data_IF_610008417677
#
_entry.id   IF_610008417677
#
_cell.length_a   1.000
_cell.length_b   1.000
_cell.length_c   1.000
_cell.angle_alpha   90.00
_cell.angle_beta   90.00
_cell.angle_gamma   90.00
#
_symmetry.space_group_name_H-M   'P 1'
#
loop_
_entity.id
_entity.type
_entity.pdbx_description
1 polymer ?
#
# COMPACT_ATOMS: atom_id res chain seq x y z
N UNK A 1 -13.29 -80.29 13.90
CA UNK A 1 -13.84 -79.73 14.14
C UNK A 1 -13.22 -77.44 13.98
N UNK A 2 -14.20 -77.14 13.39
CA UNK A 2 -13.84 -75.89 12.93
C UNK A 2 -14.20 -75.00 13.76
N UNK A 3 -13.13 -74.36 14.54
CA UNK A 3 -13.21 -73.20 15.30
C UNK A 3 -13.81 -71.91 14.80
N UNK A 4 -15.09 -71.49 15.52
CA UNK A 4 -15.47 -70.29 14.73
C UNK A 4 -14.93 -69.08 15.29
N UNK A 5 -14.49 -69.35 16.75
CA UNK A 5 -14.06 -68.35 17.53
C UNK A 5 -12.73 -67.35 16.92
N UNK A 6 -11.98 -67.73 16.09
CA UNK A 6 -10.43 -67.83 14.96
C UNK A 6 -10.79 -66.90 13.79
N UNK A 7 -12.43 -67.55 13.16
CA UNK A 7 -12.62 -66.95 12.18
C UNK A 7 -13.26 -65.40 12.25
N UNK A 8 -14.24 -65.24 13.42
CA UNK A 8 -14.57 -63.91 14.17
C UNK A 8 -13.57 -62.95 14.72
N UNK A 9 -12.61 -63.23 15.50
CA UNK A 9 -11.36 -62.65 15.62
C UNK A 9 -10.57 -61.84 14.45
N UNK A 10 -10.16 -63.27 13.40
CA UNK A 10 -9.75 -62.77 12.21
C UNK A 10 -10.60 -61.76 11.31
N UNK A 11 -11.80 -61.49 11.49
CA UNK A 11 -12.45 -60.74 10.63
C UNK A 11 -12.65 -59.21 11.57
N UNK A 12 -12.95 -59.21 12.59
CA UNK A 12 -12.72 -58.04 13.78
C UNK A 12 -11.40 -56.97 13.66
N UNK A 13 -10.09 -58.25 13.45
CA UNK A 13 -8.82 -57.31 12.71
C UNK A 13 -8.62 -57.22 11.62
N UNK A 14 -9.69 -57.34 10.55
CA UNK A 14 -9.89 -57.47 9.14
C UNK A 14 -10.20 -55.63 9.13
N UNK A 15 -11.44 -55.85 9.63
CA UNK A 15 -12.36 -54.63 10.05
C UNK A 15 -11.55 -53.45 10.53
N UNK A 16 -11.00 -53.47 11.22
CA UNK A 16 -10.11 -52.86 12.23
C UNK A 16 -8.93 -52.44 11.42
N UNK A 17 -8.08 -52.97 10.60
CA UNK A 17 -7.39 -53.13 9.82
C UNK A 17 -7.62 -51.68 8.61
N UNK A 18 -8.98 -52.49 8.32
CA UNK A 18 -9.14 -51.71 6.82
C UNK A 18 -9.91 -50.26 7.75
N UNK A 19 -10.67 -49.98 9.01
CA UNK A 19 -10.70 -48.99 9.23
C UNK A 19 -9.13 -47.91 9.81
N UNK A 20 -8.07 -48.24 10.54
CA UNK A 20 -7.38 -47.87 10.23
C UNK A 20 -6.59 -47.17 9.13
N UNK A 21 -6.90 -48.29 8.05
CA UNK A 21 -5.73 -47.52 6.66
C UNK A 21 -6.82 -46.65 6.31
N UNK A 22 -8.26 -46.03 6.30
CA UNK A 22 -9.40 -44.65 5.66
C UNK A 22 -8.18 -43.98 6.89
N UNK A 23 -8.33 -43.90 7.96
CA UNK A 23 -8.14 -43.03 8.76
C UNK A 23 -6.23 -41.94 8.37
N UNK A 24 -5.79 -42.76 7.88
CA UNK A 24 -4.04 -42.36 7.61
C UNK A 24 -4.40 -42.00 5.83
N UNK A 25 -5.57 -41.78 4.97
CA UNK A 25 -5.67 -41.42 3.99
C UNK A 25 -5.71 -39.77 3.98
N UNK A 26 -4.22 -38.96 4.02
CA UNK A 26 -4.08 -37.89 3.88
C UNK A 26 -4.54 -37.15 2.47
N UNK A 27 -5.27 -36.20 2.66
CA UNK A 27 -5.61 -35.23 1.16
C UNK A 27 -4.24 -34.82 0.23
N UNK A 28 -4.07 -35.73 -1.00
CA UNK A 28 -2.56 -35.21 -1.53
C UNK A 28 -3.34 -33.59 -2.02
N UNK A 29 -2.03 -33.06 -1.52
CA UNK A 29 -2.06 -31.30 -1.42
C UNK A 29 -2.33 -31.08 -2.56
N UNK A 30 -3.04 -30.77 -3.50
CA UNK A 30 -3.25 -30.24 -4.79
C UNK A 30 -3.08 -28.75 -5.22
N UNK A 31 -1.72 -29.16 -5.58
CA UNK A 31 -0.46 -27.92 -5.63
C UNK A 31 -0.57 -28.15 -7.20
N UNK A 32 -2.01 -27.98 -8.07
CA UNK A 32 -2.05 -28.32 -9.35
C UNK A 32 -2.98 -26.86 -10.15
N UNK A 33 -2.33 -25.46 -10.32
CA UNK A 33 -3.15 -25.30 -11.58
C UNK A 33 -4.18 -25.27 -12.11
N UNK A 34 -5.37 -25.27 -11.53
CA UNK A 34 -6.40 -26.25 -12.50
C UNK A 34 -6.45 -25.13 -13.74
N UNK A 35 -6.19 -25.45 -15.21
CA UNK A 35 -5.96 -24.35 -16.00
C UNK A 35 -7.34 -23.98 -16.44
N UNK A 36 -8.90 -24.60 -16.10
CA UNK A 36 -9.56 -24.88 -16.91
C UNK A 36 -10.63 -24.26 -15.54
N UNK A 37 -10.29 -23.37 -14.70
CA UNK A 37 -11.22 -22.69 -13.69
C UNK A 37 -11.96 -21.62 -14.07
N UNK A 38 -13.28 -20.64 -14.63
CA UNK A 38 -12.98 -19.40 -14.81
C UNK A 38 -12.39 -18.31 -13.52
N UNK A 39 -11.17 -17.80 -14.17
CA UNK A 39 -10.52 -16.75 -13.51
C UNK A 39 -11.79 -15.78 -12.98
N UNK A 40 -12.25 -16.07 -11.85
CA UNK A 40 -12.58 -14.75 -11.45
C UNK A 40 -11.88 -14.67 -10.29
N UNK A 41 -10.99 -13.76 -11.02
CA UNK A 41 -10.17 -13.07 -10.53
C UNK A 41 -10.50 -11.77 -10.26
N UNK A 42 -11.37 -11.04 -9.79
CA UNK A 42 -11.48 -9.81 -9.20
C UNK A 42 -9.71 -9.78 -8.23
N UNK A 43 -8.52 -9.99 -9.00
CA UNK A 43 -7.59 -9.09 -9.07
C UNK A 43 -8.44 -7.71 -8.48
N UNK A 44 -7.67 -7.55 -7.11
CA UNK A 44 -7.92 -5.89 -6.83
C UNK A 44 -7.03 -5.57 -7.60
N UNK A 45 -8.03 -4.34 -8.19
CA UNK A 45 -7.43 -3.42 -9.14
C UNK A 45 -6.44 -2.91 -8.35
N UNK A 46 -5.28 -2.68 -8.48
CA UNK A 46 -4.45 -1.57 -6.97
C UNK A 46 -5.00 -0.40 -7.79
N UNK A 47 -5.85 0.11 -7.23
CA UNK A 47 -6.36 1.29 -7.19
C UNK A 47 -4.99 2.12 -7.44
N UNK A 48 -4.38 2.73 -8.72
CA UNK A 48 -3.39 3.41 -8.63
C UNK A 48 -3.64 4.94 -8.85
N UNK A 49 -3.21 5.45 -7.26
CA UNK A 49 -3.70 6.68 -6.88
C UNK A 49 -3.63 7.42 -8.02
N UNK A 50 -5.07 7.95 -8.41
CA UNK A 50 -5.46 8.99 -9.85
C UNK A 50 -4.80 10.17 -9.25
N UNK A 51 -3.78 10.38 -9.33
CA UNK A 51 -3.37 12.16 -8.70
C UNK A 51 -4.39 13.03 -9.06
N UNK A 52 -4.52 14.56 -8.28
CA UNK A 52 -5.12 15.15 -9.31
C UNK A 52 -4.89 15.52 -10.69
N UNK A 53 -5.59 16.63 -11.30
CA UNK A 53 -5.69 17.12 -12.98
C UNK A 53 -4.67 17.90 -13.01
N UNK A 54 -4.77 18.51 -11.71
CA UNK A 54 -3.93 19.82 -11.23
C UNK A 54 -2.33 19.55 -11.21
N UNK A 55 -2.08 18.47 -10.90
CA UNK A 55 -0.88 18.40 -10.36
C UNK A 55 0.11 17.72 -11.24
N UNK A 56 1.28 18.43 -11.71
CA UNK A 56 2.09 18.29 -12.86
C UNK A 56 2.82 16.48 -12.52
N UNK A 57 3.09 15.97 -13.46
CA UNK A 57 3.39 14.90 -13.74
C UNK A 57 4.81 14.53 -12.42
N UNK A 58 5.89 15.48 -12.34
CA UNK A 58 6.68 15.78 -11.37
C UNK A 58 6.61 15.59 -10.16
N UNK A 59 5.58 16.40 -9.58
CA UNK A 59 4.73 15.98 -7.66
C UNK A 59 4.75 14.62 -7.40
N UNK A 60 4.43 13.54 -8.99
CA UNK A 60 5.13 12.10 -8.03
C UNK A 60 6.17 11.63 -7.28
N UNK A 61 7.06 12.22 -8.10
CA UNK A 61 8.36 11.74 -7.64
C UNK A 61 8.82 12.82 -6.02
N UNK A 62 8.02 13.88 -5.59
CA UNK A 62 8.16 14.88 -4.64
C UNK A 62 7.31 13.86 -3.59
N UNK A 63 5.97 12.98 -4.39
CA UNK A 63 5.24 12.76 -3.11
C UNK A 63 5.55 11.49 -2.83
N UNK A 64 6.39 10.64 -3.51
CA UNK A 64 7.30 9.67 -3.31
C UNK A 64 7.68 9.49 -2.38
N UNK A 65 8.76 10.57 -2.53
CA UNK A 65 9.89 11.18 -1.55
C UNK A 65 9.41 11.30 0.29
N UNK A 66 8.43 11.90 0.33
CA UNK A 66 7.44 12.49 0.65
C UNK A 66 7.15 11.16 2.59
N UNK A 67 6.61 10.30 1.06
CA UNK A 67 5.74 8.87 1.80
C UNK A 67 7.06 8.13 2.73
N UNK A 68 7.99 7.56 2.27
CA UNK A 68 9.03 7.31 2.62
C UNK A 68 9.93 7.50 3.21
N UNK A 69 9.85 9.36 3.60
CA UNK A 69 11.25 10.13 4.51
C UNK A 69 12.25 10.43 3.90
N UNK A 70 12.24 10.61 2.76
CA UNK A 70 14.06 11.16 1.81
C UNK A 70 14.32 10.56 1.49
N UNK A 71 15.88 10.43 0.97
CA UNK A 71 16.05 11.05 1.08
C UNK A 71 15.78 12.89 -0.01
N UNK A 72 15.71 13.29 0.07
CA UNK A 72 15.31 15.13 -0.49
C UNK A 72 16.78 15.54 -1.29
N UNK A 73 15.92 16.09 -2.48
CA UNK A 73 16.89 16.46 -3.75
C UNK A 73 17.35 18.22 -2.99
N UNK A 74 16.89 18.71 -2.43
CA UNK A 74 17.11 20.21 -1.79
C UNK A 74 17.14 20.51 -0.20
N UNK A 75 17.76 21.39 0.46
CA UNK A 75 17.93 21.48 1.80
C UNK A 75 16.81 21.66 2.41
N UNK A 76 15.95 22.24 1.72
CA UNK A 76 14.78 23.19 1.97
C UNK A 76 13.84 22.00 2.34
N UNK A 77 13.66 20.87 1.66
CA UNK A 77 12.41 19.86 1.83
C UNK A 77 12.44 19.18 2.91
N UNK A 78 11.58 19.11 3.83
CA UNK A 78 11.08 18.71 5.11
C UNK A 78 10.82 19.76 5.94
N UNK A 79 11.49 20.91 5.65
CA UNK A 79 11.59 22.25 6.57
C UNK A 79 10.09 22.68 6.79
N UNK A 80 10.06 23.06 8.18
CA UNK A 80 8.77 24.05 8.96
C UNK A 80 7.98 24.96 8.02
N UNK A 81 7.44 24.84 7.05
CA UNK A 81 6.38 25.81 6.87
C UNK A 81 5.63 26.53 7.63
N UNK A 82 5.84 27.96 7.92
CA UNK A 82 5.31 28.74 8.44
C UNK A 82 3.58 29.15 8.53
N UNK A 83 3.25 29.18 7.50
CA UNK A 83 2.18 29.76 7.07
C UNK A 83 1.68 30.89 7.20
N UNK A 84 2.59 32.12 7.06
CA UNK A 84 2.89 33.19 8.07
C UNK A 84 1.38 33.79 7.36
N UNK A 85 1.61 34.27 6.15
CA UNK A 85 0.36 35.11 5.02
C UNK A 85 -1.50 33.99 5.36
N UNK A 86 -1.45 33.40 6.33
CA UNK A 86 -2.45 32.30 6.32
C UNK A 86 -3.41 31.83 5.24
N UNK A 87 -3.03 31.37 4.82
CA UNK A 87 -3.12 30.87 3.15
C UNK A 87 -3.86 29.11 3.41
N UNK A 88 -3.27 28.40 4.72
CA UNK A 88 -3.46 27.31 5.22
C UNK A 88 -4.43 27.52 6.34
N UNK A 89 -5.32 26.35 7.20
CA UNK A 89 -5.74 26.41 8.19
C UNK A 89 -4.70 26.65 9.08
N UNK A 90 -5.59 27.59 10.27
CA UNK A 90 -4.07 27.82 11.08
C UNK A 90 -3.88 26.40 12.10
N UNK A 91 -3.09 26.17 12.35
CA UNK A 91 -2.24 24.87 13.31
C UNK A 91 -0.64 25.45 13.84
N UNK A 92 -0.92 24.48 14.96
CA UNK A 92 0.35 24.77 15.61
C UNK A 92 1.71 25.03 14.95
N UNK A 93 2.91 25.52 15.27
CA UNK A 93 4.12 25.86 14.63
C UNK A 93 4.82 24.47 14.38
N UNK A 94 4.96 24.07 13.18
CA UNK A 94 5.58 22.78 12.76
C UNK A 94 4.57 21.60 12.39
N UNK A 95 3.26 22.14 12.32
CA UNK A 95 2.67 21.17 11.84
C UNK A 95 2.69 20.75 10.28
N UNK A 96 3.35 22.07 9.49
CA UNK A 96 3.54 22.25 8.35
C UNK A 96 4.64 22.02 7.49
N UNK A 97 4.55 20.92 6.77
CA UNK A 97 6.37 20.78 6.13
C UNK A 97 6.15 21.10 4.66
N UNK A 98 7.48 21.83 3.96
CA UNK A 98 7.11 22.25 2.23
C UNK A 98 8.30 20.94 2.37
N UNK A 99 7.95 21.09 0.35
CA UNK A 99 8.95 19.90 -0.38
C UNK A 99 8.90 20.89 -1.83
N UNK A 100 9.91 20.63 -2.77
CA UNK A 100 10.26 21.54 -4.10
C UNK A 100 8.94 19.86 -4.68
N UNK A 101 8.72 20.84 -5.91
CA UNK A 101 8.68 19.89 -7.08
C UNK A 101 9.39 20.34 -8.18
N UNK A 102 9.86 19.98 -8.86
CA UNK A 102 10.97 19.98 -9.58
C UNK A 102 9.69 20.92 -11.31
N UNK A 103 10.48 21.96 -11.72
CA UNK A 103 10.07 22.47 -12.35
C UNK A 103 11.48 22.44 -14.23
N UNK A 104 11.02 20.93 -14.49
CA UNK A 104 11.63 21.23 -15.97
C UNK A 104 12.35 21.85 -16.35
N UNK A 105 13.46 22.39 -16.69
CA UNK A 105 14.02 23.55 -17.77
C UNK A 105 14.48 24.62 -16.74
N UNK A 106 14.30 24.54 -14.88
CA UNK A 106 14.74 25.48 -13.95
C UNK A 106 16.04 25.38 -13.77
N UNK A 107 16.93 26.06 -13.75
CA UNK A 107 18.27 25.80 -13.32
C UNK A 107 18.20 26.27 -11.52
N UNK A 108 17.13 26.38 -10.87
CA UNK A 108 16.48 26.71 -9.44
C UNK A 108 15.67 25.34 -8.85
N UNK A 109 15.06 25.65 -7.82
CA UNK A 109 14.01 25.14 -7.04
C UNK A 109 12.57 25.26 -7.70
N UNK A 110 12.32 26.81 -8.29
CA UNK A 110 11.00 26.89 -9.16
C UNK A 110 10.32 27.25 -8.11
N UNK A 111 8.97 27.65 -8.45
CA UNK A 111 7.92 28.34 -7.53
C UNK A 111 7.20 26.91 -6.97
N UNK A 112 7.30 25.43 -7.95
CA UNK A 112 6.20 24.84 -7.24
C UNK A 112 6.75 23.97 -5.97
N UNK A 113 5.38 23.81 -5.24
CA UNK A 113 5.26 23.04 -3.84
C UNK A 113 4.56 21.93 -3.72
N UNK A 114 5.20 21.01 -2.67
CA UNK A 114 3.93 20.69 -2.09
C UNK A 114 3.91 20.97 -0.55
N UNK A 115 3.31 20.97 0.27
CA UNK A 115 3.19 21.85 1.55
C UNK A 115 2.11 20.33 2.32
N UNK A 116 3.06 19.69 2.97
CA UNK A 116 1.97 18.63 3.89
C UNK A 116 1.77 18.67 5.44
N UNK A 117 0.61 18.63 6.09
CA UNK A 117 0.28 19.21 7.28
C UNK A 117 0.34 17.51 7.94
N UNK A 118 0.91 17.37 9.41
CA UNK A 118 1.20 16.53 10.54
C UNK A 118 1.94 15.58 10.13
N UNK A 119 2.32 14.62 10.37
CA UNK A 119 3.76 13.46 10.47
C UNK A 119 2.92 12.76 11.35
N UNK A 120 2.81 11.16 10.64
CA UNK A 120 2.82 11.27 9.20
C UNK A 120 1.74 12.20 8.26
N UNK A 121 1.86 12.54 7.17
CA UNK A 121 1.09 13.51 6.69
C UNK A 121 -0.38 13.20 6.68
N UNK A 122 -1.10 14.10 6.75
CA UNK A 122 -2.82 13.82 6.93
C UNK A 122 -3.49 14.60 6.38
N UNK A 123 -2.68 16.06 5.63
CA UNK A 123 -3.18 17.10 5.13
C UNK A 123 -2.10 17.31 3.92
N UNK A 124 -2.41 17.41 2.41
CA UNK A 124 -1.91 17.75 1.47
C UNK A 124 -2.66 19.33 0.37
N UNK A 125 -1.39 19.63 0.09
CA UNK A 125 -1.26 21.26 -0.40
C UNK A 125 -0.49 21.41 -1.58
N UNK A 126 -0.89 21.85 -2.81
CA UNK A 126 0.16 22.04 -3.73
C UNK A 126 0.12 23.54 -4.26
N UNK A 127 0.96 24.24 -4.28
CA UNK A 127 1.26 25.32 -4.68
C UNK A 127 2.08 25.56 -6.24
N UNK A 128 1.66 26.20 -7.51
CA UNK A 128 2.35 26.39 -8.79
C UNK A 128 2.92 27.42 -8.55
N UNK A 129 2.88 28.50 -7.42
CA UNK A 129 2.79 29.86 -7.79
C UNK A 129 3.60 30.79 -6.54
N UNK A 130 4.60 29.95 -5.86
CA UNK A 130 5.11 30.40 -4.56
C UNK A 130 4.82 30.51 -2.96
N UNK A 131 3.44 29.76 -3.38
CA UNK A 131 3.22 30.06 -2.12
C UNK A 131 1.43 31.05 -2.20
N UNK A 132 1.61 31.93 -3.50
CA UNK A 132 0.52 32.64 -2.97
C UNK A 132 -0.60 31.95 -3.37
N UNK A 133 -1.12 31.00 -3.99
CA UNK A 133 -2.25 30.40 -3.61
C UNK A 133 -2.06 28.35 -3.41
N UNK A 134 -3.27 27.45 -2.95
CA UNK A 134 -2.88 26.53 -2.91
C UNK A 134 -4.10 25.88 -3.74
N UNK A 135 -4.09 24.53 -3.85
CA UNK A 135 -4.92 23.47 -4.32
C UNK A 135 -4.48 22.32 -3.26
N UNK A 136 -6.06 21.84 -2.15
CA UNK A 136 -5.61 20.90 -1.31
C UNK A 136 -6.11 19.16 -1.90
N UNK A 137 -5.45 18.58 -1.58
CA UNK A 137 -6.10 16.98 -2.84
C UNK A 137 -5.58 16.17 -1.80
N UNK A 138 -6.41 15.21 -1.80
CA UNK A 138 -6.19 13.42 -0.90
C UNK A 138 -4.98 13.20 -1.92
N UNK A 139 -3.78 13.17 -0.20
CA UNK A 139 -2.58 12.75 -0.99
C UNK A 139 -2.32 11.06 -0.68
N UNK A 140 -1.90 10.28 -1.55
CA UNK A 140 -1.61 8.69 -1.08
C UNK A 140 -1.72 8.29 0.50
N UNK A 141 -2.17 7.14 0.66
CA UNK A 141 -2.06 6.55 2.09
C UNK A 141 -0.80 5.76 1.83
N UNK A 142 -0.24 5.32 3.37
CA UNK A 142 1.04 4.90 3.53
C UNK A 142 1.09 3.80 2.79
N UNK A 143 -0.55 2.90 2.33
CA UNK A 143 -0.10 1.62 2.10
C UNK A 143 -0.21 1.69 0.40
N UNK A 144 -0.41 3.32 -0.22
CA UNK A 144 -0.23 3.14 -1.41
C UNK A 144 0.88 3.48 -2.45
N UNK A 145 2.36 3.75 -1.40
CA UNK A 145 3.15 3.91 -2.05
C UNK A 145 4.07 3.17 -2.39
N UNK A 146 4.42 3.11 -3.60
CA UNK A 146 5.17 2.09 -4.55
C UNK A 146 6.11 1.21 -4.08
#
# INVERSE_FOLDING_TARGET
MRKPALLIVAIALLVAGLWGMRAMQTPKPQFAPQLNAPIAASAPTREVPRLPAFLPTEAMATIVLIQRGGPFPHPQDGSVFGNREHRLPERPRGYYREYTVDTPGSPDRGARRIVTGGTPPEAWYYSDDHYQSFKAFDGPTPDQAP
#
